data_IF_183808525751
#
_entry.id   IF_183808525751
#
_cell.length_a   1.000
_cell.length_b   1.000
_cell.length_c   1.000
_cell.angle_alpha   90.00
_cell.angle_beta   90.00
_cell.angle_gamma   90.00
#
_symmetry.space_group_name_H-M   'P 1'
#
loop_
_entity.id
_entity.type
_entity.pdbx_description
1 polymer ?
#
# COMPACT_ATOMS: atom_id res chain seq x y z
N UNK A 1 -1.53 -14.71 -23.07
CA UNK A 1 -0.68 -14.18 -23.21
C UNK A 1 -0.57 -12.76 -21.87
N UNK A 2 0.34 -12.35 -20.76
CA UNK A 2 0.43 -11.39 -19.72
C UNK A 2 0.48 -9.91 -19.95
N UNK A 3 -0.54 -9.95 -19.42
CA UNK A 3 -1.12 -7.66 -19.83
C UNK A 3 0.19 -7.86 -18.86
N UNK A 4 0.42 -6.41 -19.69
CA UNK A 4 1.79 -5.18 -19.68
C UNK A 4 1.24 -4.53 -18.65
N UNK A 5 1.40 -4.55 -17.47
CA UNK A 5 0.55 -2.95 -16.73
C UNK A 5 1.60 -1.99 -16.82
N UNK A 6 1.20 -0.67 -16.89
CA UNK A 6 1.99 0.30 -16.58
C UNK A 6 1.88 0.80 -14.49
N UNK A 7 3.42 1.73 -14.99
CA UNK A 7 3.74 1.53 -13.02
C UNK A 7 2.86 2.21 -12.53
N UNK A 8 1.33 3.06 -12.98
CA UNK A 8 0.19 3.75 -11.87
C UNK A 8 -0.61 2.04 -11.94
N UNK A 9 -0.77 1.39 -12.92
CA UNK A 9 -1.38 0.61 -12.72
C UNK A 9 -1.06 -0.58 -11.71
N UNK A 10 0.14 -0.12 -11.61
CA UNK A 10 0.70 -1.53 -10.98
C UNK A 10 0.70 -1.08 -9.17
N UNK A 11 0.59 0.39 -9.40
CA UNK A 11 0.30 1.11 -7.82
C UNK A 11 -1.34 0.78 -7.63
N UNK A 12 -2.22 0.89 -8.17
CA UNK A 12 -3.30 0.70 -8.00
C UNK A 12 -3.86 -0.94 -7.70
N UNK A 13 -3.02 -1.87 -8.35
CA UNK A 13 -3.15 -3.19 -7.88
C UNK A 13 -2.33 -3.55 -6.83
N UNK A 14 -1.41 -2.75 -6.35
CA UNK A 14 -0.76 -2.87 -5.23
C UNK A 14 -1.22 -2.65 -3.75
N UNK A 15 -2.60 -1.80 -3.77
CA UNK A 15 -3.20 -1.84 -2.90
C UNK A 15 -5.04 -2.19 -2.66
N UNK A 16 -5.13 -2.56 -1.30
CA UNK A 16 -6.14 -3.08 -1.16
C UNK A 16 -7.20 -2.20 0.14
N UNK A 17 -8.32 -2.40 0.00
CA UNK A 17 -9.21 -1.43 0.51
C UNK A 17 -10.04 -2.62 1.53
N UNK A 18 -9.89 -2.24 2.90
CA UNK A 18 -9.71 -2.97 4.12
C UNK A 18 -11.36 -2.28 4.58
N UNK A 19 -12.03 -3.28 4.87
CA UNK A 19 -13.41 -2.50 5.83
C UNK A 19 -13.34 -3.62 7.27
N UNK A 20 -13.73 -2.96 8.34
CA UNK A 20 -13.37 -3.38 9.97
C UNK A 20 -15.26 -3.54 10.27
N UNK A 21 -15.40 -4.68 10.80
CA UNK A 21 -16.93 -4.59 11.66
C UNK A 21 -16.24 -4.48 13.47
N UNK A 22 -16.78 -3.16 13.98
CA UNK A 22 -16.72 -3.30 15.11
C UNK A 22 -17.81 -4.72 16.23
N UNK A 23 -17.42 -4.53 17.20
CA UNK A 23 -18.31 -5.39 18.01
C UNK A 23 -19.29 -4.54 18.31
N UNK A 24 -20.12 -3.75 18.22
CA UNK A 24 -21.17 -2.67 18.26
C UNK A 24 -21.62 -2.56 16.69
N UNK A 25 -21.26 -3.08 15.94
CA UNK A 25 -22.05 -3.43 14.34
C UNK A 25 -21.56 -1.70 13.41
N UNK A 26 -20.64 -1.38 13.96
CA UNK A 26 -20.25 0.01 13.56
C UNK A 26 -19.07 -0.42 12.15
N UNK A 27 -19.12 0.05 11.10
CA UNK A 27 -18.21 -0.32 9.61
C UNK A 27 -16.96 0.94 9.93
N UNK A 28 -15.55 0.29 9.89
CA UNK A 28 -15.01 1.18 9.39
C UNK A 28 -13.99 1.02 8.27
N UNK A 29 -13.25 1.99 7.79
CA UNK A 29 -12.77 1.78 6.37
C UNK A 29 -11.05 2.08 6.31
N UNK A 30 -10.14 1.97 5.46
CA UNK A 30 -8.96 1.48 5.72
C UNK A 30 -8.61 1.23 4.02
N UNK A 31 -6.78 2.06 4.16
CA UNK A 31 -6.17 1.45 3.08
C UNK A 31 -5.18 0.40 3.73
N UNK A 32 -4.83 -0.71 3.03
CA UNK A 32 -3.55 -1.54 2.93
C UNK A 32 -2.69 -1.55 1.88
N UNK A 33 -1.35 -2.44 1.60
CA UNK A 33 -0.66 -2.53 0.18
C UNK A 33 0.06 -3.92 0.95
N UNK A 34 0.03 -4.40 -0.48
CA UNK A 34 0.78 -5.81 -0.47
C UNK A 34 2.64 -5.34 -0.54
N UNK A 35 2.86 -6.21 0.38
CA UNK A 35 4.63 -6.08 0.41
C UNK A 35 5.13 -7.06 0.75
N UNK A 36 5.97 -7.80 0.04
CA UNK A 36 7.16 -8.87 0.49
C UNK A 36 8.28 -8.57 1.50
N UNK A 37 8.17 -9.88 2.28
CA UNK A 37 8.81 -10.02 3.44
C UNK A 37 9.89 -11.36 3.33
N UNK A 38 10.52 -11.56 3.90
CA UNK A 38 11.68 -12.53 4.13
C UNK A 38 11.83 -13.19 2.87
N UNK A 39 12.56 -12.24 2.19
CA UNK A 39 12.85 -12.54 0.60
C UNK A 39 13.85 -13.11 0.67
N UNK A 40 13.98 -14.70 0.28
CA UNK A 40 15.65 -15.14 -0.41
C UNK A 40 15.87 -15.15 -1.63
N UNK A 41 16.93 -15.42 -1.93
CA UNK A 41 18.05 -15.38 -3.35
C UNK A 41 17.14 -15.66 -4.17
N UNK A 42 16.17 -17.29 -3.81
CA UNK A 42 15.48 -17.86 -5.00
C UNK A 42 14.47 -17.20 -5.55
N UNK A 43 14.05 -16.51 -4.83
CA UNK A 43 12.47 -15.51 -5.09
C UNK A 43 11.69 -15.51 -4.17
N UNK A 44 11.64 -16.75 -3.29
CA UNK A 44 10.67 -17.03 -2.37
C UNK A 44 10.39 -16.33 -1.28
N UNK A 45 9.32 -16.01 -0.89
CA UNK A 45 9.23 -14.56 0.13
C UNK A 45 7.43 -14.57 0.80
N UNK A 46 7.35 -14.13 2.12
CA UNK A 46 5.98 -13.75 2.70
C UNK A 46 5.33 -12.56 1.98
N UNK A 47 4.46 -12.72 1.58
CA UNK A 47 3.57 -11.51 0.36
C UNK A 47 2.82 -11.37 2.29
N UNK A 48 2.47 -10.03 2.63
CA UNK A 48 1.88 -9.71 3.72
C UNK A 48 0.71 -8.49 2.89
N UNK A 49 -0.26 -8.09 3.48
CA UNK A 49 -0.67 -6.83 3.71
C UNK A 49 -0.04 -6.13 5.17
N UNK A 50 0.16 -4.66 4.64
CA UNK A 50 0.45 -3.45 5.80
C UNK A 50 -0.34 -2.47 5.65
N UNK A 51 -0.58 -2.00 6.89
CA UNK A 51 -1.54 -0.67 7.35
C UNK A 51 -0.78 -0.28 8.94
N UNK A 52 -1.70 0.66 8.97
CA UNK A 52 -1.77 1.23 10.69
C UNK A 52 -2.32 0.40 11.57
N UNK A 53 -2.22 0.07 13.02
CA UNK A 53 -2.53 -0.59 13.79
C UNK A 53 -4.16 -0.04 14.02
N UNK A 54 -4.62 1.24 13.89
CA UNK A 54 -5.18 2.18 14.44
C UNK A 54 -6.78 1.45 13.61
N UNK A 55 -6.25 1.01 12.41
CA UNK A 55 -7.28 0.80 11.06
C UNK A 55 -8.15 -0.69 11.21
N UNK A 56 -7.75 -2.08 11.92
CA UNK A 56 -7.92 -3.11 12.76
C UNK A 56 -8.15 -2.70 13.90
N UNK A 57 -8.02 -1.96 14.79
CA UNK A 57 -8.28 -1.96 16.47
C UNK A 57 -9.80 -2.10 16.24
N UNK A 58 -9.35 -3.39 17.36
CA UNK A 58 -11.27 -3.59 17.53
C UNK A 58 -12.25 -4.49 16.83
N UNK A 59 -11.17 -4.65 15.73
CA UNK A 59 -12.30 -5.05 14.42
C UNK A 59 -12.82 -6.79 14.78
N UNK A 60 -13.88 -7.12 14.93
CA UNK A 60 -14.53 -8.02 14.80
C UNK A 60 -14.40 -9.16 13.72
N UNK A 61 -15.04 -8.63 12.79
CA UNK A 61 -14.92 -9.21 11.15
C UNK A 61 -14.33 -7.66 10.54
N UNK A 62 -13.48 -8.34 9.55
CA UNK A 62 -12.85 -8.02 8.30
C UNK A 62 -13.15 -8.16 6.98
N UNK A 63 -13.15 -7.35 6.01
CA UNK A 63 -13.62 -7.12 4.69
C UNK A 63 -12.67 -7.33 3.49
N UNK A 64 -12.14 -8.12 2.73
CA UNK A 64 -11.40 -7.48 1.75
C UNK A 64 -11.96 -7.42 0.44
N UNK A 65 -11.87 -6.63 -0.75
CA UNK A 65 -12.61 -6.74 -1.63
C UNK A 65 -11.29 -6.71 -3.07
N UNK A 66 -11.11 -8.11 -3.18
CA UNK A 66 -9.69 -8.65 -4.38
C UNK A 66 -10.52 -8.71 -5.89
N UNK A 67 -9.83 -8.26 -6.33
CA UNK A 67 -9.77 -8.14 -7.75
C UNK A 67 -9.47 -9.99 -8.13
N UNK A 68 -9.90 -10.51 -9.60
CA UNK A 68 -9.66 -12.19 -9.83
C UNK A 68 -8.52 -12.20 -10.78
N UNK A 69 -7.75 -12.98 -10.91
CA UNK A 69 -6.87 -13.37 -11.77
C UNK A 69 -7.44 -14.49 -12.48
N UNK A 70 -7.22 -14.51 -14.41
CA UNK A 70 -7.30 -15.56 -15.29
C UNK A 70 -6.27 -16.36 -14.54
N UNK A 71 -6.09 -17.60 -15.95
CA UNK A 71 -5.80 -18.62 -16.12
C UNK A 71 -3.81 -18.58 -16.04
N UNK A 72 -3.44 -16.91 -17.07
CA UNK A 72 -3.02 -16.85 -17.26
C UNK A 72 -2.13 -15.60 -16.11
N UNK A 73 -2.87 -15.55 -14.89
CA UNK A 73 -2.14 -14.20 -14.15
C UNK A 73 -2.30 -13.27 -14.01
N UNK A 74 -3.38 -12.72 -14.65
CA UNK A 74 -3.86 -11.54 -15.78
C UNK A 74 -5.43 -10.80 -15.16
N UNK A 75 -5.28 -9.77 -14.69
CA UNK A 75 -6.64 -9.14 -13.29
C UNK A 75 -7.94 -9.32 -14.80
N UNK A 76 -8.58 -9.79 -14.14
CA UNK A 76 -10.24 -10.09 -14.71
C UNK A 76 -10.82 -8.77 -14.69
N UNK A 77 -11.07 -7.64 -15.89
CA UNK A 77 -11.60 -6.30 -15.36
C UNK A 77 -13.21 -6.58 -14.78
N UNK A 78 -13.53 -5.55 -13.81
CA UNK A 78 -14.90 -5.66 -13.27
C UNK A 78 -14.89 -7.29 -12.66
N UNK A 79 -13.70 -8.08 -12.67
CA UNK A 79 -14.04 -9.16 -11.63
C UNK A 79 -13.22 -9.22 -10.28
N UNK A 80 -14.47 -9.09 -9.12
CA UNK A 80 -13.64 -9.02 -8.25
C UNK A 80 -14.44 -9.62 -6.67
N UNK A 81 -13.94 -10.36 -5.61
CA UNK A 81 -14.82 -11.13 -4.83
C UNK A 81 -14.65 -10.43 -3.12
N UNK A 82 -15.32 -10.55 -2.40
CA UNK A 82 -15.06 -9.82 -1.23
C UNK A 82 -14.58 -11.23 -0.16
N UNK A 83 -13.69 -11.17 0.05
CA UNK A 83 -13.36 -11.82 1.46
C UNK A 83 -13.57 -11.71 2.85
N UNK A 84 -14.44 -12.56 3.58
CA UNK A 84 -14.49 -12.13 5.40
C UNK A 84 -14.16 -12.94 6.15
N UNK A 85 -13.41 -12.12 6.90
CA UNK A 85 -12.71 -13.01 8.37
C UNK A 85 -13.10 -12.66 9.11
N UNK A 86 -13.59 -13.35 10.28
CA UNK A 86 -14.19 -13.69 11.62
C UNK A 86 -12.27 -13.57 12.66
N UNK A 87 -12.33 -12.68 13.68
CA UNK A 87 -11.24 -12.16 14.76
C UNK A 87 -10.28 -11.33 14.13
N UNK A 88 -10.98 -10.64 13.04
CA UNK A 88 -9.76 -9.79 12.43
C UNK A 88 -8.69 -9.41 12.95
N UNK A 89 -8.69 -8.58 13.92
CA UNK A 89 -7.53 -7.45 14.43
C UNK A 89 -6.20 -8.72 14.85
N UNK A 90 -6.83 -10.24 15.39
CA UNK A 90 -5.92 -11.19 15.68
C UNK A 90 -5.16 -11.66 14.53
N UNK A 91 -5.75 -11.61 13.74
CA UNK A 91 -4.81 -11.94 12.11
C UNK A 91 -3.16 -11.10 12.06
N UNK A 92 -3.40 -9.66 12.66
CA UNK A 92 -2.18 -9.07 12.47
C UNK A 92 -1.04 -9.24 13.12
N UNK A 93 -0.04 -8.81 12.44
CA UNK A 93 1.19 -8.71 13.20
C UNK A 93 1.08 -7.33 14.01
N UNK A 94 1.80 -6.08 15.24
CA UNK A 94 1.69 -5.13 15.30
C UNK A 94 2.83 -5.03 15.12
N UNK A 95 3.51 -3.83 14.70
CA UNK A 95 5.11 -3.37 15.06
C UNK A 95 5.57 -3.87 16.32
N UNK A 96 6.92 -4.17 16.11
CA UNK A 96 7.59 -4.66 17.73
C UNK A 96 7.06 -3.43 18.33
N UNK A 97 7.64 -2.10 18.21
CA UNK A 97 7.31 -0.82 18.50
C UNK A 97 6.51 -0.44 18.99
N UNK A 98 5.63 -0.08 20.25
CA UNK A 98 4.62 -0.15 20.53
C UNK A 98 3.99 1.33 19.92
N UNK A 99 4.71 2.31 20.27
CA UNK A 99 4.52 3.88 19.46
C UNK A 99 4.62 3.95 17.90
N UNK A 100 4.93 3.05 17.15
CA UNK A 100 4.85 2.92 15.67
C UNK A 100 3.56 2.23 15.14
N UNK A 101 2.68 2.95 14.17
CA UNK A 101 1.66 2.93 14.05
C UNK A 101 1.29 1.86 13.17
N UNK A 102 2.01 0.75 12.67
CA UNK A 102 1.90 0.19 11.90
C UNK A 102 1.82 -1.19 12.23
N UNK A 103 1.25 -2.04 11.56
CA UNK A 103 1.00 -3.64 11.97
C UNK A 103 1.05 -4.40 10.19
N UNK A 104 1.48 -5.36 10.34
CA UNK A 104 1.19 -6.60 8.76
C UNK A 104 0.44 -7.90 9.13
N UNK A 105 -0.21 -8.28 7.88
CA UNK A 105 -1.10 -9.66 7.64
C UNK A 105 -0.71 -10.01 6.80
N UNK A 106 0.18 -11.62 7.35
CA UNK A 106 0.74 -12.32 5.97
C UNK A 106 -0.84 -12.76 5.14
N UNK A 107 -0.80 -12.87 4.16
CA UNK A 107 -1.95 -13.25 3.08
C UNK A 107 -2.36 -14.46 2.80
N UNK A 108 -1.73 -15.45 3.58
CA UNK A 108 -1.53 -17.24 3.24
C UNK A 108 -2.92 -17.26 3.58
N UNK A 109 -3.68 -16.84 4.60
CA UNK A 109 -5.16 -17.11 4.61
C UNK A 109 -6.31 -16.59 3.74
N UNK A 110 -5.59 -15.41 3.17
CA UNK A 110 -6.47 -15.14 1.72
C UNK A 110 -6.32 -15.93 0.84
N UNK A 111 -4.66 -16.00 0.41
CA UNK A 111 -4.98 -17.11 -0.52
C UNK A 111 -5.64 -18.58 -0.66
N UNK A 112 -5.68 -19.07 0.68
CA UNK A 112 -6.20 -20.02 1.42
C UNK A 112 -8.26 -20.13 0.95
N UNK A 113 -8.31 -19.11 1.83
CA UNK A 113 -9.91 -18.90 1.40
C UNK A 113 -10.34 -18.48 -0.36
N UNK A 114 -9.45 -18.18 -1.32
CA UNK A 114 -9.76 -18.08 -2.29
C UNK A 114 -9.38 -19.31 -2.98
N UNK A 115 -8.42 -20.11 -3.34
CA UNK A 115 -8.16 -21.18 -2.85
C UNK A 115 -9.63 -22.53 -3.06
N UNK A 116 -10.10 -22.41 -1.77
CA UNK A 116 -11.22 -23.03 -1.30
C UNK A 116 -12.46 -23.30 -2.11
N UNK A 117 -12.36 -21.40 -2.98
CA UNK A 117 -13.77 -20.94 -3.80
C UNK A 117 -13.58 -21.07 -5.29
N UNK A 118 -12.39 -22.01 -5.25
CA UNK A 118 -11.64 -21.81 -6.81
C UNK A 118 -11.29 -20.73 -7.37
N UNK A 119 -11.10 -19.65 -6.84
CA UNK A 119 -10.54 -18.17 -7.16
C UNK A 119 -8.76 -18.46 -6.99
N UNK A 120 -8.49 -17.39 -8.06
CA UNK A 120 -7.21 -17.37 -8.49
C UNK A 120 -7.11 -15.11 -8.22
N UNK A 121 -6.62 -15.13 -7.21
CA UNK A 121 -6.49 -13.43 -6.54
C UNK A 121 -5.43 -12.53 -7.82
N UNK A 122 -5.63 -11.28 -7.83
CA UNK A 122 -4.79 -10.55 -8.84
C UNK A 122 -4.54 -9.64 -7.59
N UNK A 123 -2.82 -9.32 -7.46
CA UNK A 123 -2.45 -8.38 -6.72
C UNK A 123 -1.25 -8.15 -7.19
N UNK A 124 -0.24 -6.95 -6.99
CA UNK A 124 1.03 -6.25 -7.31
C UNK A 124 1.43 -6.30 -6.21
N UNK A 125 2.79 -6.95 -6.13
CA UNK A 125 3.45 -6.61 -4.46
C UNK A 125 4.58 -5.97 -4.23
N UNK A 126 4.71 -4.49 -3.60
CA UNK A 126 6.06 -3.69 -3.64
C UNK A 126 6.94 -4.95 -3.01
N UNK A 127 8.03 -4.60 -3.06
CA UNK A 127 9.48 -5.17 -2.34
C UNK A 127 10.15 -3.88 -1.95
N UNK A 128 11.41 -4.58 -1.32
CA UNK A 128 12.12 -3.35 -0.84
C UNK A 128 13.30 -2.80 -1.45
N UNK A 129 13.10 -3.44 -2.88
CA UNK A 129 13.84 -2.19 -3.62
C UNK A 129 13.27 -0.88 -4.28
N UNK A 130 11.92 -0.79 -3.60
CA UNK A 130 11.20 0.68 -4.11
C UNK A 130 11.35 1.37 -2.49
N UNK A 131 12.12 0.83 -1.49
CA UNK A 131 12.78 1.86 -0.24
C UNK A 131 13.62 2.62 -0.92
N UNK A 132 13.90 3.63 -0.48
CA UNK A 132 14.82 4.55 -0.41
C UNK A 132 15.91 3.94 0.03
N UNK A 133 17.40 4.27 -0.87
CA UNK A 133 18.91 4.04 -0.09
C UNK A 133 18.59 4.89 0.51
N UNK A 134 20.05 4.92 1.47
CA UNK A 134 20.55 6.54 2.25
C UNK A 134 20.96 7.52 1.25
N UNK A 135 21.73 6.78 0.29
CA UNK A 135 22.08 8.25 -0.98
C UNK A 135 21.00 8.64 -1.10
N UNK A 136 20.06 7.90 -1.89
CA UNK A 136 18.82 8.49 -2.53
C UNK A 136 17.90 9.50 -1.87
N UNK A 137 17.91 9.30 -0.28
CA UNK A 137 17.59 9.90 0.95
C UNK A 137 18.18 11.07 0.99
N UNK A 138 19.49 11.24 1.06
CA UNK A 138 20.45 12.26 0.83
C UNK A 138 20.41 13.30 -0.49
N UNK A 139 20.29 12.74 -1.42
CA UNK A 139 19.78 13.68 -3.04
C UNK A 139 18.85 14.22 -3.40
N UNK A 140 17.36 13.64 -2.28
CA UNK A 140 16.21 14.42 -2.40
C UNK A 140 16.37 15.82 -2.43
N UNK A 141 15.33 16.71 -2.68
CA UNK A 141 15.07 18.18 -2.73
C UNK A 141 14.27 17.71 -1.34
N UNK A 142 13.64 19.13 -0.58
CA UNK A 142 12.95 19.05 0.34
C UNK A 142 11.66 19.11 -0.10
N UNK A 143 11.18 19.77 -0.96
CA UNK A 143 9.73 19.45 -1.39
C UNK A 143 9.96 18.61 -2.81
N UNK A 144 9.56 17.25 -2.35
CA UNK A 144 9.77 16.15 -3.39
C UNK A 144 7.57 16.51 -4.33
N UNK A 145 7.37 16.28 -5.18
CA UNK A 145 6.39 15.20 -5.39
C UNK A 145 5.77 14.16 -5.17
N UNK A 146 5.31 13.99 -4.06
CA UNK A 146 3.98 12.30 -3.73
C UNK A 146 3.19 12.19 -4.64
N UNK A 147 2.87 10.66 -4.55
CA UNK A 147 1.53 10.25 -5.14
C UNK A 147 0.86 9.39 -3.70
N UNK A 148 0.02 9.18 -3.18
CA UNK A 148 -0.35 9.05 -2.49
C UNK A 148 -1.39 8.12 -3.02
N UNK A 149 -1.48 6.79 -2.70
CA UNK A 149 -2.98 5.38 -3.22
C UNK A 149 -3.36 5.12 -2.24
N UNK A 150 -4.73 4.72 -1.76
CA UNK A 150 -5.73 4.44 -1.43
C UNK A 150 -7.12 4.70 -1.56
N UNK A 151 -8.13 4.77 -0.59
CA UNK A 151 -9.09 4.45 -0.02
C UNK A 151 -9.98 5.47 0.63
N UNK A 152 -9.63 6.43 0.36
CA UNK A 152 -9.68 7.99 1.31
C UNK A 152 -11.80 7.98 1.23
N UNK A 153 -12.03 8.58 2.36
CA UNK A 153 -13.78 8.05 2.57
C UNK A 153 -14.35 6.63 2.86
N UNK A 154 -13.76 5.89 2.03
CA UNK A 154 -13.96 4.68 1.75
C UNK A 154 -14.17 4.79 0.60
N UNK A 155 -14.36 5.97 -0.42
CA UNK A 155 -14.26 5.97 -1.56
C UNK A 155 -13.44 5.14 -2.75
N UNK A 156 -13.99 4.27 -3.86
CA UNK A 156 -12.97 3.91 -4.93
C UNK A 156 -14.17 3.44 -5.70
N UNK A 157 -13.50 3.37 -6.99
CA UNK A 157 -14.60 2.67 -7.99
C UNK A 157 -14.93 1.26 -7.32
N UNK A 158 -16.12 1.18 -7.65
CA UNK A 158 -16.74 -0.50 -7.13
C UNK A 158 -16.55 -0.85 -7.98
N UNK A 159 -17.02 -0.38 -9.23
CA UNK A 159 -17.34 -1.43 -10.50
C UNK A 159 -15.76 -2.24 -11.18
N UNK A 160 -14.94 -0.91 -11.55
CA UNK A 160 -13.29 -1.06 -11.57
C UNK A 160 -12.54 -2.23 -10.78
N UNK A 161 -12.83 -1.91 -8.94
CA UNK A 161 -11.99 -2.34 -8.14
C UNK A 161 -10.86 -1.52 -8.01
N UNK A 162 -11.04 -0.35 -8.15
CA UNK A 162 -9.88 0.70 -8.23
C UNK A 162 -9.55 1.69 -6.94
N UNK A 163 -8.49 2.32 -6.93
CA UNK A 163 -8.10 3.15 -5.79
C UNK A 163 -7.91 4.79 -5.75
N UNK A 164 -8.03 5.57 -5.07
CA UNK A 164 -7.81 7.17 -6.06
C UNK A 164 -6.79 6.68 -5.69
N UNK A 165 -5.97 7.97 -6.28
CA UNK A 165 -4.82 8.82 -6.36
C UNK A 165 -4.82 10.14 -6.07
N UNK A 166 -4.05 10.50 -5.10
CA UNK A 166 -3.55 11.67 -4.89
C UNK A 166 -2.48 12.41 -4.77
N UNK A 167 -2.24 13.76 -5.27
CA UNK A 167 -0.82 14.34 -5.61
C UNK A 167 -0.31 15.59 -4.65
N UNK A 168 0.55 15.50 -3.87
CA UNK A 168 0.67 16.05 -2.79
C UNK A 168 2.54 16.52 -2.65
N UNK A 169 2.94 17.21 -1.68
CA UNK A 169 4.24 17.62 -1.52
C UNK A 169 4.72 16.80 -0.08
N UNK A 170 6.04 16.24 -0.24
CA UNK A 170 6.65 16.59 0.92
C UNK A 170 6.68 17.70 1.82
N UNK A 171 6.10 18.09 2.81
CA UNK A 171 6.42 18.97 4.15
C UNK A 171 6.97 18.91 4.61
N UNK A 172 7.92 18.21 5.23
CA UNK A 172 9.89 17.83 5.94
C UNK A 172 10.47 17.09 4.61
N UNK A 173 11.67 17.54 5.00
CA UNK A 173 12.28 16.52 4.65
C UNK A 173 12.51 14.78 4.84
N UNK A 174 12.47 13.71 4.09
CA UNK A 174 12.36 12.68 4.23
C UNK A 174 13.64 11.99 5.50
N UNK A 175 14.64 12.51 4.56
CA UNK A 175 15.77 12.29 5.54
C UNK A 175 15.95 12.75 6.84
N UNK A 176 15.22 13.74 7.13
CA UNK A 176 15.53 14.37 8.53
C UNK A 176 14.34 13.41 9.52
N UNK A 177 15.05 13.34 10.29
CA UNK A 177 13.56 12.79 11.39
C UNK A 177 12.76 14.24 12.28
N UNK A 178 11.52 13.84 12.13
CA UNK A 178 10.60 14.97 12.67
C UNK A 178 10.37 15.22 13.77
N UNK A 179 10.78 16.12 14.60
CA UNK A 179 10.89 15.97 15.91
C UNK A 179 11.28 15.05 16.64
N UNK A 180 12.87 14.77 16.29
CA UNK A 180 13.75 13.23 16.63
C UNK A 180 12.69 11.86 16.63
N UNK A 181 11.76 11.49 15.68
CA UNK A 181 11.13 10.16 15.07
C UNK A 181 11.06 10.10 13.84
N UNK A 182 11.54 8.86 13.49
CA UNK A 182 11.39 8.16 12.09
C UNK A 182 10.22 9.02 10.97
N UNK A 183 10.03 9.96 11.22
CA UNK A 183 8.75 10.09 10.67
C UNK A 183 9.13 11.77 9.59
N UNK A 184 7.90 12.15 9.08
CA UNK A 184 7.93 13.22 8.25
C UNK A 184 6.60 13.78 7.43
N UNK A 185 6.56 14.85 7.31
CA UNK A 185 5.26 15.45 6.83
C UNK A 185 4.88 15.42 5.54
N UNK A 186 3.35 15.19 5.42
CA UNK A 186 3.36 15.30 3.78
C UNK A 186 2.48 16.58 3.35
N UNK A 187 2.28 17.43 2.96
CA UNK A 187 0.94 18.09 2.55
C UNK A 187 0.55 17.63 1.16
N UNK A 188 -1.18 16.66 1.47
CA UNK A 188 -1.61 15.94 0.90
C UNK A 188 -2.94 16.39 1.27
N UNK A 189 -4.19 15.98 0.29
CA UNK A 189 -5.23 15.59 1.29
C UNK A 189 -5.80 14.26 1.86
N UNK A 190 -5.75 14.31 2.95
CA UNK A 190 -5.70 12.74 3.50
C UNK A 190 -7.07 13.48 4.60
N UNK A 191 -7.77 12.22 4.29
CA UNK A 191 -8.53 12.19 4.90
C UNK A 191 -9.46 10.57 5.84
N UNK A 192 -10.11 10.44 6.40
CA UNK A 192 -10.62 9.23 7.21
C UNK A 192 -10.80 8.54 6.01
N UNK A 193 -9.83 7.21 6.39
CA UNK A 193 -10.12 5.30 5.77
C UNK A 193 -8.79 6.01 4.60
N UNK A 194 -8.15 7.12 4.45
CA UNK A 194 -6.39 7.10 4.09
C UNK A 194 -5.81 6.90 4.72
N UNK A 195 -5.56 6.21 5.95
CA UNK A 195 -4.67 5.55 7.01
C UNK A 195 -4.16 4.08 5.95
N UNK A 196 -3.24 3.88 6.39
CA UNK A 196 -2.55 2.88 5.82
C UNK A 196 -2.08 3.03 4.22
N UNK A 197 -2.49 4.58 3.44
CA UNK A 197 -1.93 4.12 2.41
C UNK A 197 -0.33 4.51 1.88
N UNK A 198 -0.27 3.81 0.71
CA UNK A 198 1.00 4.00 0.75
C UNK A 198 1.78 5.21 0.17
N UNK A 199 2.72 5.93 0.29
CA UNK A 199 3.28 6.74 -0.12
C UNK A 199 4.86 7.48 -1.06
N UNK A 200 4.07 7.91 -2.14
CA UNK A 200 5.49 7.40 -3.46
C UNK A 200 5.84 8.46 -3.68
N UNK A 201 7.31 8.76 -4.44
CA UNK A 201 7.58 9.72 -5.04
C UNK A 201 7.67 8.43 -6.32
N UNK A 202 6.67 9.22 -7.44
CA UNK A 202 6.48 8.39 -8.60
C UNK A 202 6.28 9.45 -9.63
N UNK A 203 7.97 9.77 -9.93
CA UNK A 203 8.10 10.80 -11.42
C UNK A 203 8.51 10.14 -12.12
N UNK A 204 7.45 10.47 -13.42
CA UNK A 204 7.96 9.35 -15.02
C UNK A 204 8.82 9.85 -15.86
N UNK A 205 9.38 11.31 -15.80
CA UNK A 205 10.48 12.17 -16.55
C UNK A 205 11.82 12.33 -16.30
N UNK A 206 11.93 12.80 -15.06
CA UNK A 206 12.55 13.68 -14.14
C UNK A 206 12.39 13.96 -13.05
N UNK A 207 13.81 14.48 -12.37
CA UNK A 207 13.62 14.67 -10.74
C UNK A 207 14.38 15.46 -10.71
N UNK A 208 14.66 16.86 -10.01
CA UNK A 208 15.55 17.56 -8.67
C UNK A 208 16.10 17.11 -7.97
N UNK A 209 17.66 17.06 -8.09
CA UNK A 209 18.13 16.44 -7.06
C UNK A 209 19.16 17.74 -6.51
N UNK A 210 19.02 17.50 -5.15
CA UNK A 210 19.64 18.30 -3.86
C UNK A 210 20.63 19.38 -4.21
N UNK A 211 21.97 19.08 -5.27
CA UNK A 211 22.88 19.48 -6.04
C UNK A 211 22.65 20.87 -6.90
N UNK A 212 21.01 21.05 -7.49
CA UNK A 212 20.57 22.26 -8.05
C UNK A 212 20.52 21.19 -9.64
N UNK A 213 21.02 20.30 -10.03
CA UNK A 213 20.95 19.71 -11.46
C UNK A 213 19.33 18.57 -11.16
N UNK A 214 19.41 18.24 -12.34
CA UNK A 214 17.44 17.81 -12.87
C UNK A 214 17.96 16.36 -13.41
N UNK A 215 17.68 15.05 -12.74
CA UNK A 215 18.11 14.01 -13.52
C UNK A 215 16.71 13.59 -14.39
N UNK A 216 17.27 13.34 -15.77
CA UNK A 216 15.96 13.32 -16.49
C UNK A 216 16.58 12.08 -17.39
N UNK A 217 15.49 10.71 -17.71
CA UNK A 217 15.89 9.80 -18.17
C UNK A 217 14.84 8.81 -17.16
N UNK A 218 15.38 7.45 -16.69
CA UNK A 218 14.20 6.36 -16.15
C UNK A 218 13.78 7.10 -15.16
N UNK A 219 12.04 7.43 -15.23
CA UNK A 219 11.66 8.11 -13.60
C UNK A 219 12.15 7.27 -12.33
N UNK A 220 11.49 7.93 -11.29
CA UNK A 220 11.72 7.72 -9.91
C UNK A 220 10.36 7.28 -9.12
N UNK A 221 10.54 5.69 -9.14
CA UNK A 221 9.64 5.13 -8.26
C UNK A 221 9.85 4.41 -6.98
N UNK A 222 9.52 5.58 -5.74
CA UNK A 222 9.92 4.73 -4.14
C UNK A 222 8.95 4.61 -3.18
N UNK A 223 8.71 4.48 -2.38
CA UNK A 223 7.99 3.82 -1.24
C UNK A 223 8.66 5.07 -0.36
N UNK A 224 7.71 6.23 -0.13
CA UNK A 224 8.44 6.70 1.09
C UNK A 224 7.87 6.65 2.52
N UNK A 225 6.59 6.30 2.71
CA UNK A 225 6.09 5.65 4.21
C UNK A 225 4.67 5.67 3.91
N UNK A 226 3.91 5.41 5.00
CA UNK A 226 2.41 5.00 4.87
C UNK A 226 1.89 5.89 5.62
#
# INVERSE_FOLDING_TARGET
MTVKLSPSEQLAYSTVRIECELQNGQIGTGTGFFFRFAEAEDGLHVPAIVTNKHVIAGAKKGRFIMTLADSDGNPIQQSHHAFIFDNFEQMWIPHPEGNVDLCSMPIAPLLEAANKEAKKLFYVSLDKSLIPSVAELEDMVLMEEITMVGYPNGIWDQVNNMPIFRRGITATHPNLNYNGKPEFLIDAACFPGSSGSPVFLYNQVGYATKSGGMTIGPGRLKLLGV
#
